data_IF_565779657192
#
_entry.id   IF_565779657192
#
_cell.length_a   1.000
_cell.length_b   1.000
_cell.length_c   1.000
_cell.angle_alpha   90.00
_cell.angle_beta   90.00
_cell.angle_gamma   90.00
#
_symmetry.space_group_name_H-M   'P 1'
#
loop_
_entity.id
_entity.type
_entity.pdbx_description
1 polymer ?
#
# COMPACT_ATOMS: atom_id res chain seq x y z
N UNK A 1 -9.23 14.45 37.45
CA UNK A 1 -10.01 14.99 36.52
C UNK A 1 -10.43 16.51 36.25
N UNK A 2 -9.49 17.28 35.33
CA UNK A 2 -9.41 16.97 34.03
C UNK A 2 -8.19 17.85 33.85
N UNK A 3 -7.37 17.60 33.28
CA UNK A 3 -6.11 18.71 32.94
C UNK A 3 -4.96 18.25 32.13
N UNK A 4 -5.38 17.39 31.43
CA UNK A 4 -4.47 16.66 29.99
C UNK A 4 -4.78 16.46 28.64
N UNK A 5 -5.37 17.21 28.11
CA UNK A 5 -5.79 17.71 26.40
C UNK A 5 -6.03 18.71 25.73
N UNK A 6 -4.70 19.22 25.82
CA UNK A 6 -4.17 20.87 25.49
C UNK A 6 -2.99 20.69 24.78
N UNK A 7 -2.40 19.44 23.68
CA UNK A 7 -1.50 19.13 23.27
C UNK A 7 -1.12 18.44 21.96
N UNK A 8 -2.59 18.71 20.92
CA UNK A 8 -2.21 18.06 19.81
C UNK A 8 -3.23 18.92 18.49
N UNK A 9 -2.82 20.67 18.46
CA UNK A 9 -3.95 21.17 17.04
C UNK A 9 -2.66 22.58 16.50
N UNK A 10 -2.07 22.60 17.44
CA UNK A 10 -1.58 24.28 17.03
C UNK A 10 -0.50 24.51 16.40
N UNK A 11 -0.07 23.23 15.78
CA UNK A 11 1.25 23.17 14.45
C UNK A 11 0.90 23.98 12.92
N UNK A 12 -0.07 23.07 12.37
CA UNK A 12 -0.63 23.56 11.19
C UNK A 12 -1.26 25.45 10.74
N UNK A 13 -1.51 25.58 12.07
CA UNK A 13 -2.12 27.10 12.17
C UNK A 13 -0.97 28.13 12.10
N UNK A 14 0.00 28.10 12.30
CA UNK A 14 0.82 29.05 12.61
C UNK A 14 2.05 28.80 10.85
N UNK A 15 1.58 27.60 10.38
CA UNK A 15 2.17 27.93 8.24
C UNK A 15 1.60 28.47 7.60
N UNK A 16 0.16 28.32 7.56
CA UNK A 16 -1.11 28.80 7.26
C UNK A 16 -1.25 30.50 7.16
N UNK A 17 -0.91 30.50 8.38
CA UNK A 17 -1.30 32.48 8.32
C UNK A 17 0.37 32.92 8.06
N UNK A 18 1.41 32.27 8.23
CA UNK A 18 2.44 33.13 7.63
C UNK A 18 2.40 33.09 6.16
N UNK A 19 1.68 32.42 5.97
CA UNK A 19 2.03 32.12 4.14
C UNK A 19 1.03 32.83 3.54
N UNK A 20 -0.18 33.09 4.72
CA UNK A 20 -1.40 34.20 4.20
C UNK A 20 -0.59 35.75 4.31
N UNK A 21 0.35 35.64 5.32
CA UNK A 21 0.76 37.09 5.64
C UNK A 21 1.91 37.65 3.99
N UNK A 22 2.57 36.53 3.76
CA UNK A 22 3.76 36.66 2.73
C UNK A 22 3.49 37.14 1.27
N UNK A 23 1.92 36.30 1.07
CA UNK A 23 1.29 36.24 -0.78
C UNK A 23 0.34 37.01 -0.82
N UNK A 24 -0.44 36.85 0.50
CA UNK A 24 -1.94 37.88 0.22
C UNK A 24 -1.60 39.11 0.91
N UNK A 25 -0.90 39.33 1.77
CA UNK A 25 -0.75 40.92 2.47
C UNK A 25 0.35 41.66 1.52
N UNK A 26 0.85 40.83 0.97
CA UNK A 26 2.54 42.12 0.42
C UNK A 26 2.97 42.78 1.38
N UNK A 27 2.64 42.39 3.10
CA UNK A 27 3.66 43.22 3.92
C UNK A 27 5.16 42.61 4.07
N UNK A 28 5.69 43.39 4.52
CA UNK A 28 7.42 43.02 4.64
C UNK A 28 7.62 41.96 5.32
N UNK A 29 7.75 41.06 5.35
CA UNK A 29 7.94 40.05 6.38
C UNK A 29 9.28 39.55 6.86
N UNK A 30 10.00 40.07 7.54
CA UNK A 30 11.40 40.10 8.28
C UNK A 30 11.11 38.88 8.81
N UNK A 31 10.91 37.80 8.09
CA UNK A 31 11.29 36.37 9.05
C UNK A 31 11.61 35.15 7.80
N UNK A 32 12.59 35.09 7.22
CA UNK A 32 13.64 34.50 6.62
C UNK A 32 13.66 32.98 7.26
N UNK A 33 12.79 32.79 7.93
CA UNK A 33 12.86 31.41 8.76
C UNK A 33 12.44 30.06 8.21
N UNK A 34 10.90 30.01 7.68
CA UNK A 34 10.28 28.68 7.94
C UNK A 34 9.63 28.52 6.16
N UNK A 35 9.37 29.65 5.64
CA UNK A 35 8.34 29.90 4.88
C UNK A 35 9.60 29.97 3.05
N UNK A 36 9.39 28.58 2.63
CA UNK A 36 9.64 28.31 1.29
C UNK A 36 11.45 27.61 1.65
N UNK A 37 11.26 26.78 2.37
CA UNK A 37 12.75 26.01 2.54
C UNK A 37 11.93 24.55 2.10
N UNK A 38 12.19 24.21 1.01
CA UNK A 38 12.05 23.05 -0.20
C UNK A 38 12.10 21.80 0.34
N UNK A 39 12.67 21.42 1.31
CA UNK A 39 12.99 20.28 2.43
C UNK A 39 11.66 19.66 3.08
N UNK A 40 10.64 21.19 3.28
CA UNK A 40 9.34 20.08 3.87
C UNK A 40 8.69 19.77 3.05
N UNK A 41 8.25 20.78 2.23
CA UNK A 41 7.34 20.00 1.19
C UNK A 41 7.77 18.82 0.28
N UNK A 42 9.09 18.87 -0.07
CA UNK A 42 9.88 17.64 -0.67
C UNK A 42 10.10 16.57 0.20
N UNK A 43 9.94 16.58 1.07
CA UNK A 43 10.05 15.47 2.24
C UNK A 43 8.19 15.51 2.30
N UNK A 44 7.66 15.77 2.12
CA UNK A 44 6.15 15.58 2.31
C UNK A 44 5.74 14.39 1.02
N UNK A 45 6.17 14.90 0.29
CA UNK A 45 6.00 14.14 -1.72
C UNK A 45 6.57 13.11 -1.66
N UNK A 46 8.39 13.49 -0.99
CA UNK A 46 9.27 11.57 -0.72
C UNK A 46 8.18 10.79 0.12
N UNK A 47 7.60 11.13 1.37
CA UNK A 47 7.00 10.48 1.94
C UNK A 47 5.47 9.91 1.52
N UNK A 48 5.22 10.29 0.61
CA UNK A 48 3.33 9.86 -0.34
C UNK A 48 4.15 9.11 -1.29
N UNK A 49 5.10 9.49 -1.83
CA UNK A 49 6.04 8.41 -3.30
C UNK A 49 6.41 7.45 -2.63
N UNK A 50 6.76 7.53 -1.66
CA UNK A 50 7.28 6.21 -0.93
C UNK A 50 6.30 5.38 -0.43
N UNK A 51 5.13 5.46 0.16
CA UNK A 51 3.77 4.90 0.37
C UNK A 51 3.67 4.03 -1.11
N UNK A 52 3.58 4.85 -2.29
CA UNK A 52 3.28 4.03 -3.43
C UNK A 52 4.05 2.95 -3.78
N UNK A 53 5.52 3.45 -4.01
CA UNK A 53 6.83 2.21 -4.13
C UNK A 53 6.55 1.33 -3.29
N UNK A 54 6.27 1.34 -1.92
CA UNK A 54 6.38 0.45 -0.85
C UNK A 54 4.90 -0.75 -1.14
N UNK A 55 3.84 0.05 -1.70
CA UNK A 55 2.35 -0.05 -1.88
C UNK A 55 2.60 -1.29 -3.57
N UNK A 56 3.92 -1.22 -4.06
CA UNK A 56 3.95 -1.68 -5.79
C UNK A 56 3.72 -3.23 -5.20
N UNK A 57 2.68 -3.75 -5.06
CA UNK A 57 2.94 -5.09 -5.43
C UNK A 57 3.93 -6.47 -6.87
N UNK A 58 5.05 -6.66 -6.39
CA UNK A 58 5.68 -7.43 -7.46
C UNK A 58 5.13 -8.37 -8.30
N UNK A 59 3.90 -8.96 -7.41
CA UNK A 59 2.85 -9.76 -8.01
C UNK A 59 1.54 -10.11 -8.05
N UNK A 60 1.25 -9.62 -9.04
CA UNK A 60 -0.14 -8.70 -8.75
C UNK A 60 -1.20 -10.32 -8.84
N UNK A 61 -0.58 -11.44 -8.17
CA UNK A 61 -2.00 -12.47 -8.06
C UNK A 61 -1.55 -13.08 -6.58
N UNK A 62 -2.87 -13.86 -6.42
CA UNK A 62 -2.68 -14.36 -5.17
C UNK A 62 -2.58 -15.91 -4.77
N UNK A 63 -2.69 -16.75 -3.88
CA UNK A 63 -2.72 -17.76 -4.11
C UNK A 63 -3.53 -18.54 -4.31
N UNK A 64 -5.28 -17.79 -4.19
CA UNK A 64 -6.56 -18.29 -4.80
C UNK A 64 -5.91 -18.22 -6.56
N UNK A 65 -5.65 -17.20 -7.09
CA UNK A 65 -5.64 -17.14 -8.33
C UNK A 65 -4.79 -18.55 -8.79
N UNK A 66 -3.63 -18.14 -8.69
CA UNK A 66 -2.54 -19.40 -8.85
C UNK A 66 -3.57 -20.70 -9.02
N UNK A 67 -3.96 -21.16 -7.28
CA UNK A 67 -4.80 -21.93 -7.47
C UNK A 67 -6.36 -21.86 -8.47
N UNK A 68 -6.89 -21.02 -8.65
CA UNK A 68 -7.94 -20.99 -9.83
C UNK A 68 -7.07 -21.47 -11.47
N UNK A 69 -6.18 -21.20 -11.38
CA UNK A 69 -5.39 -21.42 -12.84
C UNK A 69 -4.81 -22.48 -13.02
N UNK A 70 -4.54 -23.32 -11.81
CA UNK A 70 -4.35 -24.64 -11.71
C UNK A 70 -5.65 -25.30 -12.18
N UNK A 71 -6.42 -25.54 -11.58
CA UNK A 71 -8.32 -25.87 -11.82
C UNK A 71 -8.65 -25.86 -13.09
N UNK A 72 -8.22 -24.60 -13.52
CA UNK A 72 -8.76 -24.22 -15.05
C UNK A 72 -7.97 -24.71 -15.59
N UNK A 73 -6.43 -24.88 -15.88
CA UNK A 73 -5.87 -25.86 -16.72
C UNK A 73 -5.73 -27.20 -16.66
N UNK A 74 -6.46 -27.65 -15.12
CA UNK A 74 -6.14 -29.33 -15.06
C UNK A 74 -7.75 -29.72 -15.57
N UNK A 75 -8.49 -29.11 -15.38
CA UNK A 75 -10.53 -29.76 -15.19
C UNK A 75 -10.23 -30.22 -16.83
N UNK A 76 -10.03 -29.42 -18.11
CA UNK A 76 -10.31 -30.43 -19.31
C UNK A 76 -9.58 -31.71 -19.73
N UNK A 77 -8.44 -31.84 -18.44
CA UNK A 77 -7.61 -33.12 -18.39
C UNK A 77 -8.69 -34.43 -17.81
N UNK A 78 -9.24 -33.81 -16.45
CA UNK A 78 -9.74 -34.76 -15.79
C UNK A 78 -10.17 -36.14 -16.51
N UNK A 79 -11.22 -35.68 -17.54
CA UNK A 79 -11.89 -36.90 -18.13
C UNK A 79 -10.70 -38.06 -18.66
N UNK A 80 -9.96 -37.16 -19.55
CA UNK A 80 -8.51 -38.38 -19.80
C UNK A 80 -8.10 -39.08 -18.42
N UNK A 81 -8.13 -38.33 -17.88
CA UNK A 81 -6.86 -38.75 -16.35
C UNK A 81 -7.64 -40.07 -16.08
N UNK A 82 -9.49 -39.76 -15.49
CA UNK A 82 -9.98 -40.86 -15.11
C UNK A 82 -10.41 -41.99 -15.48
N UNK A 83 -9.91 -41.68 -17.22
CA UNK A 83 -10.34 -43.25 -17.75
C UNK A 83 -9.35 -43.99 -17.69
N UNK A 84 -7.99 -43.09 -18.10
CA UNK A 84 -6.54 -44.05 -17.59
C UNK A 84 -6.33 -44.76 -16.55
N UNK A 85 -5.83 -43.65 -15.50
CA UNK A 85 -6.17 -44.19 -14.06
C UNK A 85 -7.76 -43.97 -12.96
N UNK A 86 -7.07 -44.94 -12.01
CA UNK A 86 -8.36 -45.19 -10.67
C UNK A 86 -8.21 -43.96 -9.81
N UNK A 87 -9.78 -43.17 -9.94
CA UNK A 87 -9.35 -41.95 -9.25
C UNK A 87 -8.92 -42.18 -8.14
N UNK A 88 -8.69 -43.26 -7.06
CA UNK A 88 -8.21 -44.09 -6.31
C UNK A 88 -6.64 -43.65 -5.99
N UNK A 89 -6.13 -43.99 -7.18
CA UNK A 89 -4.65 -44.06 -7.38
C UNK A 89 -3.98 -42.22 -7.56
N UNK A 90 -4.81 -41.65 -8.19
CA UNK A 90 -4.58 -40.58 -8.32
C UNK A 90 -4.62 -39.56 -7.26
N UNK A 91 -5.47 -39.51 -6.05
CA UNK A 91 -5.77 -39.68 -4.85
C UNK A 91 -4.96 -39.81 -4.17
N UNK A 92 -4.30 -41.05 -4.32
CA UNK A 92 -3.09 -41.46 -3.05
C UNK A 92 -1.64 -40.78 -3.67
N UNK A 93 -1.69 -41.11 -4.87
CA UNK A 93 -0.30 -39.95 -5.62
C UNK A 93 -0.43 -38.59 -4.57
N UNK A 94 -1.74 -37.52 -5.06
CA UNK A 94 -1.69 -36.67 -4.44
C UNK A 94 -1.48 -36.13 -3.20
N UNK A 95 -1.86 -37.38 -2.11
CA UNK A 95 -1.65 -37.21 -0.94
C UNK A 95 -0.04 -37.71 -0.36
N UNK A 96 0.48 -38.17 -0.81
CA UNK A 96 1.85 -38.59 -0.63
C UNK A 96 2.91 -37.39 -1.14
N UNK A 97 1.82 -36.09 -2.38
CA UNK A 97 2.98 -35.25 -2.53
C UNK A 97 2.82 -33.52 -1.37
N UNK A 98 1.73 -34.00 -1.09
CA UNK A 98 1.40 -32.81 -0.12
C UNK A 98 1.84 -33.31 1.67
N UNK A 99 1.51 -34.56 1.67
CA UNK A 99 2.21 -35.33 3.20
C UNK A 99 3.34 -35.90 3.06
#
# INVERSE_FOLDING_TARGET
>A
MESREGLNQSFPNRYVEQFEEKWVLRGTSHYDGLLGTGDIQSLADLGNDYAIVREMILVPFGLQDMARLAVVTAAPLMPLGLIIFSPEEILMRLVKVIF
#
